data_IF_510797552070
#
_entry.id   IF_510797552070
#
_cell.length_a   1.000
_cell.length_b   1.000
_cell.length_c   1.000
_cell.angle_alpha   90.00
_cell.angle_beta   90.00
_cell.angle_gamma   90.00
#
_symmetry.space_group_name_H-M   'P 1'
#
loop_
_entity.id
_entity.type
_entity.pdbx_description
1 polymer ?
#
# COMPACT_ATOMS: atom_id res chain seq x y z
N UNK A 1 9.32 -17.51 -6.61
CA UNK A 1 8.44 -16.45 -7.34
C UNK A 1 8.11 -15.12 -7.32
N UNK A 2 8.00 -14.34 -5.49
CA UNK A 2 7.89 -13.19 -5.50
C UNK A 2 9.38 -12.49 -5.66
N UNK A 3 10.21 -13.05 -4.96
CA UNK A 3 11.86 -13.03 -5.00
C UNK A 3 12.46 -12.31 -6.59
N UNK A 4 11.84 -13.48 -7.23
CA UNK A 4 12.11 -13.69 -8.55
C UNK A 4 11.59 -12.74 -9.60
N UNK A 5 10.07 -12.27 -9.25
CA UNK A 5 9.34 -11.71 -9.96
C UNK A 5 10.15 -9.68 -9.86
N UNK A 6 10.52 -9.14 -8.11
CA UNK A 6 11.16 -8.49 -8.12
C UNK A 6 12.52 -8.21 -8.47
N UNK A 7 13.19 -9.42 -7.78
CA UNK A 7 14.61 -9.12 -8.92
C UNK A 7 14.71 -9.25 -10.79
N UNK A 8 13.54 -9.86 -11.21
CA UNK A 8 14.21 -9.64 -12.63
C UNK A 8 12.94 -7.86 -12.88
N UNK A 9 12.02 -7.54 -12.18
CA UNK A 9 11.73 -6.21 -12.00
C UNK A 9 12.80 -4.73 -11.92
N UNK A 10 13.65 -5.31 -10.83
CA UNK A 10 15.08 -4.20 -10.51
C UNK A 10 15.61 -4.49 -11.28
N UNK A 11 15.99 -5.50 -12.26
CA UNK A 11 17.03 -5.77 -13.24
C UNK A 11 16.68 -4.99 -14.52
N UNK A 12 15.19 -5.21 -14.72
CA UNK A 12 14.57 -4.17 -15.84
C UNK A 12 14.64 -2.90 -15.41
N UNK A 13 14.19 -2.40 -14.38
CA UNK A 13 14.23 -0.94 -13.86
C UNK A 13 16.07 -0.38 -13.92
N UNK A 14 17.04 -0.82 -13.38
CA UNK A 14 18.22 -0.47 -13.12
C UNK A 14 18.94 -0.44 -14.78
N UNK A 15 18.34 -0.92 -15.88
CA UNK A 15 18.82 -1.43 -17.01
C UNK A 15 18.32 0.16 -17.68
N UNK A 16 17.47 1.08 -16.67
CA UNK A 16 16.88 2.14 -17.44
C UNK A 16 17.22 3.10 -16.74
N UNK A 17 18.84 3.16 -15.86
CA UNK A 17 18.75 4.07 -14.89
C UNK A 17 19.07 5.61 -16.14
N UNK A 18 18.86 5.64 -16.57
CA UNK A 18 18.88 7.31 -17.48
C UNK A 18 18.08 8.07 -16.85
N UNK A 19 17.03 7.97 -16.26
CA UNK A 19 15.64 8.64 -15.33
C UNK A 19 15.75 8.21 -14.06
N UNK A 20 15.72 9.46 -13.47
CA UNK A 20 15.54 9.29 -11.84
C UNK A 20 14.49 8.56 -11.15
N UNK A 21 14.07 9.10 -9.73
CA UNK A 21 13.64 8.08 -9.03
C UNK A 21 11.95 8.83 -9.54
N UNK A 22 11.51 7.24 -9.91
CA UNK A 22 9.99 7.59 -10.31
C UNK A 22 8.78 7.06 -9.60
N UNK A 23 7.67 7.50 -9.25
CA UNK A 23 6.63 6.82 -8.63
C UNK A 23 6.63 4.92 -8.82
N UNK A 24 7.15 4.49 -9.45
CA UNK A 24 6.82 3.51 -10.03
C UNK A 24 7.99 2.32 -9.32
N UNK A 25 9.18 2.92 -9.62
CA UNK A 25 10.15 2.79 -8.75
C UNK A 25 10.40 2.75 -6.90
N UNK A 26 9.47 3.88 -6.60
CA UNK A 26 9.38 3.70 -5.57
C UNK A 26 8.32 3.08 -4.76
N UNK A 27 7.27 2.97 -5.50
CA UNK A 27 6.40 1.78 -5.36
C UNK A 27 6.79 0.16 -5.14
N UNK A 28 7.65 -0.09 -6.13
CA UNK A 28 8.40 -1.45 -6.02
C UNK A 28 9.27 -1.72 -4.84
N UNK A 29 9.82 -0.97 -4.27
CA UNK A 29 10.84 -0.19 -3.76
C UNK A 29 10.25 -0.55 -1.88
N UNK A 30 9.19 0.23 -1.91
CA UNK A 30 8.17 0.21 -0.72
C UNK A 30 7.48 -1.28 -0.49
N UNK A 31 7.02 -1.72 -1.39
CA UNK A 31 6.38 -3.06 -1.23
C UNK A 31 7.57 -4.16 -1.27
N UNK A 32 8.81 -3.92 -2.06
CA UNK A 32 9.82 -4.79 -1.18
C UNK A 32 9.99 -4.80 0.36
N UNK A 33 10.19 -3.52 0.81
CA UNK A 33 10.58 -3.03 1.85
C UNK A 33 9.32 -3.94 3.03
N UNK A 34 8.56 -3.65 2.33
CA UNK A 34 7.37 -4.16 3.33
C UNK A 34 7.32 -5.40 3.48
N UNK A 35 7.20 -5.92 2.34
CA UNK A 35 6.77 -7.70 2.27
C UNK A 35 8.49 -8.11 3.05
N UNK A 36 9.18 -8.21 2.40
CA UNK A 36 10.75 -8.23 3.03
C UNK A 36 10.83 -8.06 4.99
N UNK A 37 10.76 -6.98 5.33
CA UNK A 37 10.81 -7.04 7.21
C UNK A 37 9.50 -7.71 7.56
N UNK A 38 8.36 -8.08 6.65
CA UNK A 38 6.93 -8.58 7.45
C UNK A 38 7.79 -10.19 7.21
N UNK A 39 8.42 -10.81 6.14
CA UNK A 39 9.00 -11.98 5.49
C UNK A 39 9.73 -12.37 6.92
N UNK A 40 10.55 -11.25 7.38
CA UNK A 40 11.46 -11.18 8.15
C UNK A 40 11.23 -11.66 9.97
N UNK A 41 9.49 -10.74 9.87
CA UNK A 41 9.45 -10.94 11.64
C UNK A 41 8.99 -12.20 11.59
N UNK A 42 8.06 -13.01 10.58
CA UNK A 42 7.92 -14.06 10.60
C UNK A 42 9.24 -15.29 10.76
N UNK A 43 9.97 -15.49 10.13
CA UNK A 43 11.19 -16.10 10.22
C UNK A 43 12.05 -16.01 11.40
N UNK A 44 11.94 -14.70 11.85
CA UNK A 44 12.55 -14.66 13.38
C UNK A 44 11.46 -14.66 14.54
N UNK A 45 10.02 -15.24 14.19
CA UNK A 45 9.46 -15.20 15.03
C UNK A 45 9.39 -14.89 16.62
N UNK A 46 10.10 -16.39 16.79
CA UNK A 46 10.84 -16.60 17.92
C UNK A 46 11.98 -15.71 18.95
N UNK A 47 12.25 -15.35 17.85
CA UNK A 47 13.58 -13.90 18.97
C UNK A 47 12.87 -12.90 18.85
N UNK A 48 11.55 -12.55 18.05
CA UNK A 48 10.91 -11.38 18.01
C UNK A 48 10.26 -11.37 19.10
N UNK A 49 9.82 -12.25 19.45
CA UNK A 49 9.62 -12.37 20.98
C UNK A 49 9.99 -12.67 21.91
N UNK A 50 11.17 -12.21 22.35
CA UNK A 50 12.28 -12.35 22.84
C UNK A 50 12.59 -11.07 23.32
N UNK A 51 12.21 -10.02 22.36
CA UNK A 51 12.66 -8.63 22.28
C UNK A 51 12.76 -8.00 23.53
N UNK A 52 12.96 -7.64 24.44
CA UNK A 52 13.16 -6.90 25.46
C UNK A 52 13.52 -5.41 25.07
N UNK A 53 12.85 -4.09 24.92
CA UNK A 53 11.45 -3.69 25.69
C UNK A 53 9.94 -4.33 24.74
N UNK A 54 9.09 -4.41 24.99
CA UNK A 54 8.04 -5.39 24.34
C UNK A 54 7.58 -3.92 22.91
N UNK A 55 8.25 -2.59 23.81
CA UNK A 55 7.88 -2.02 22.40
C UNK A 55 8.31 -2.32 21.00
N UNK A 56 9.45 -2.75 20.99
CA UNK A 56 9.97 -2.79 20.00
C UNK A 56 9.17 -3.89 18.93
N UNK A 57 8.24 -5.14 19.70
CA UNK A 57 7.86 -6.04 19.17
C UNK A 57 6.54 -5.10 18.30
N UNK A 58 5.70 -4.26 19.17
CA UNK A 58 4.98 -2.93 18.69
C UNK A 58 4.99 -2.38 17.83
N UNK A 59 6.45 -1.72 17.50
CA UNK A 59 6.80 -0.87 16.38
C UNK A 59 7.11 -2.13 15.17
N UNK A 60 7.85 -3.27 15.38
CA UNK A 60 8.07 -4.10 14.34
C UNK A 60 6.78 -4.79 13.61
N UNK A 61 6.17 -5.31 14.51
CA UNK A 61 4.66 -5.49 13.85
C UNK A 61 3.81 -4.36 13.08
N UNK A 62 3.69 -3.23 13.80
CA UNK A 62 2.79 -1.82 12.92
C UNK A 62 3.70 -1.13 11.74
N UNK A 63 4.80 -1.35 11.99
CA UNK A 63 5.65 -0.55 10.89
C UNK A 63 5.13 -1.07 9.60
N UNK A 64 5.37 -2.53 9.48
CA UNK A 64 4.84 -2.89 7.95
C UNK A 64 3.73 -2.41 7.56
N UNK A 65 3.23 -2.30 8.52
CA UNK A 65 1.17 -1.70 8.16
C UNK A 65 1.54 0.03 7.53
N UNK A 66 2.10 0.66 8.08
CA UNK A 66 2.33 1.90 7.97
C UNK A 66 2.71 2.57 6.41
N UNK A 67 4.09 1.50 6.27
CA UNK A 67 4.47 1.46 4.72
C UNK A 67 3.88 0.85 3.87
N UNK A 68 2.86 0.11 4.23
CA UNK A 68 1.34 -0.74 3.96
C UNK A 68 0.84 0.06 3.41
N UNK A 69 0.21 1.05 4.01
CA UNK A 69 -0.77 2.04 3.80
C UNK A 69 0.25 3.38 3.03
N UNK A 70 1.26 3.48 2.98
CA UNK A 70 2.11 4.50 2.59
C UNK A 70 2.01 4.09 0.64
N UNK A 71 2.40 3.12 0.46
CA UNK A 71 3.03 2.04 -0.78
C UNK A 71 1.49 2.35 -1.76
N UNK A 72 0.29 2.07 -0.65
CA UNK A 72 -0.99 2.08 -1.91
C UNK A 72 -1.38 3.55 -1.92
N UNK A 73 -1.43 4.38 -0.95
CA UNK A 73 -1.59 5.36 -0.95
C UNK A 73 -1.23 6.42 -2.23
N UNK A 74 0.38 5.75 -2.43
CA UNK A 74 0.70 6.27 -3.34
C UNK A 74 0.78 5.68 -4.81
N UNK A 75 -0.15 4.23 -4.92
CA UNK A 75 -1.15 4.37 -5.99
C UNK A 75 -2.08 5.00 -6.48
N UNK A 76 -2.78 5.53 -5.25
CA UNK A 76 -3.90 6.09 -5.10
C UNK A 76 -3.55 7.52 -5.99
N UNK A 77 -2.54 8.11 -5.46
CA UNK A 77 -2.13 9.43 -6.01
C UNK A 77 -2.04 9.25 -7.07
N UNK A 78 -1.22 8.40 -7.63
CA UNK A 78 -0.90 8.11 -9.33
C UNK A 78 -2.18 7.89 -10.11
N UNK A 79 -2.89 7.50 -9.60
CA UNK A 79 -4.80 7.40 -10.40
C UNK A 79 -4.91 8.49 -10.49
N UNK A 80 -5.23 9.14 -9.32
CA UNK A 80 -6.00 11.13 -8.98
C UNK A 80 -5.39 11.45 -10.32
N UNK A 81 -3.52 11.73 -10.25
CA UNK A 81 -3.11 12.56 -11.25
C UNK A 81 -3.35 12.14 -12.51
N UNK A 82 -3.35 10.93 -12.78
CA UNK A 82 -3.63 10.72 -14.50
C UNK A 82 -5.05 11.05 -14.55
N UNK A 83 -6.10 10.82 -13.22
CA UNK A 83 -7.51 11.36 -13.68
C UNK A 83 -7.38 13.05 -13.69
N UNK A 84 -6.78 13.93 -13.10
CA UNK A 84 -7.29 15.59 -12.84
C UNK A 84 -6.79 15.77 -14.20
N UNK A 85 -5.14 15.05 -15.00
CA UNK A 85 -4.88 15.16 -16.10
C UNK A 85 -5.20 15.16 -17.12
N UNK A 86 -5.79 14.19 -17.02
CA UNK A 86 -7.22 13.60 -18.30
C UNK A 86 -7.92 14.24 -18.29
N UNK A 87 -8.39 14.96 -17.54
CA UNK A 87 -9.50 16.56 -17.47
C UNK A 87 -8.88 18.06 -17.51
N UNK A 88 -7.56 17.68 -17.61
CA UNK A 88 -6.83 19.24 -17.63
C UNK A 88 -7.13 20.23 -16.36
N UNK A 89 -7.58 19.25 -15.40
CA UNK A 89 -7.57 20.01 -13.81
C UNK A 89 -6.13 19.68 -13.18
N UNK A 90 -5.77 20.94 -12.29
CA UNK A 90 -4.57 20.94 -12.07
C UNK A 90 -4.45 19.89 -10.78
N UNK A 91 -3.11 19.53 -10.99
CA UNK A 91 -3.09 18.63 -9.92
C UNK A 91 -2.01 18.98 -8.37
N UNK A 92 -1.74 20.52 -8.40
CA UNK A 92 -0.28 20.65 -7.24
C UNK A 92 -0.87 20.65 -6.46
N UNK A 93 -2.36 20.29 -5.92
CA UNK A 93 -2.49 19.64 -4.50
C UNK A 93 -2.90 18.60 -4.22
N UNK A 94 -2.47 17.46 -4.73
CA UNK A 94 -2.37 16.46 -5.05
C UNK A 94 -0.99 15.97 -4.04
N UNK A 95 0.22 16.01 -4.71
CA UNK A 95 1.42 15.47 -3.68
C UNK A 95 1.20 16.17 -2.16
N UNK A 96 1.40 17.42 -2.23
CA UNK A 96 1.41 18.27 -0.84
C UNK A 96 0.36 17.24 0.08
N UNK A 97 -1.20 17.01 -0.45
CA UNK A 97 -2.05 16.64 0.17
C UNK A 97 -1.72 14.47 0.29
N UNK A 98 -1.24 13.99 -0.25
CA UNK A 98 -0.36 12.93 0.18
C UNK A 98 0.94 13.02 1.34
N UNK A 99 1.86 13.84 1.10
CA UNK A 99 2.64 13.89 1.98
C UNK A 99 2.08 14.49 3.33
N UNK A 100 1.28 15.45 3.51
CA UNK A 100 0.22 15.89 4.45
C UNK A 100 -0.36 14.67 4.93
N UNK A 101 -1.27 13.90 4.48
CA UNK A 101 -2.04 12.79 4.92
C UNK A 101 -1.15 11.33 5.60
N UNK A 102 0.25 11.40 5.10
CA UNK A 102 1.03 10.22 6.03
C UNK A 102 1.87 10.63 6.81
N UNK A 103 2.50 12.35 6.89
CA UNK A 103 2.81 12.97 8.10
C UNK A 103 2.27 12.80 9.22
N UNK A 104 0.52 12.66 8.75
CA UNK A 104 -0.18 13.07 10.01
C UNK A 104 -0.33 11.78 11.02
N UNK A 105 -0.65 10.68 9.61
CA UNK A 105 -0.59 9.11 9.98
C UNK A 105 0.67 8.69 11.46
N UNK A 106 1.85 9.09 10.52
CA UNK A 106 2.94 8.63 11.08
C UNK A 106 3.07 9.04 12.17
N UNK A 107 3.00 10.83 12.46
CA UNK A 107 2.66 11.32 14.19
C UNK A 107 2.01 10.73 14.89
N UNK A 108 0.58 10.32 14.67
CA UNK A 108 -0.26 9.78 15.35
C UNK A 108 0.11 8.43 15.85
N UNK A 109 0.89 7.88 14.94
CA UNK A 109 1.54 6.09 15.26
C UNK A 109 2.77 6.37 16.11
N UNK A 110 3.64 7.32 16.02
CA UNK A 110 4.97 7.36 16.34
C UNK A 110 4.21 8.04 18.34
N UNK A 111 3.55 8.80 18.21
CA UNK A 111 2.68 9.56 19.70
C UNK A 111 2.01 8.38 20.10
N UNK A 112 1.31 6.99 19.93
CA UNK A 112 0.27 6.80 19.93
C UNK A 112 1.66 5.35 20.83
N UNK A 113 2.86 5.00 19.82
CA UNK A 113 4.33 4.21 20.33
C UNK A 113 4.65 4.82 21.55
N UNK A 114 5.29 5.96 21.84
CA UNK A 114 5.39 7.04 22.76
C UNK A 114 4.96 6.32 23.96
N UNK A 115 3.57 6.56 23.98
CA UNK A 115 2.56 6.62 25.33
C UNK A 115 3.01 5.61 25.73
N UNK A 116 2.25 4.60 24.82
CA UNK A 116 2.77 2.89 25.32
C UNK A 116 4.34 2.83 26.04
N UNK A 117 5.01 2.58 25.23
CA UNK A 117 6.18 2.85 26.08
C UNK A 117 6.11 3.06 27.45
N UNK A 118 5.92 4.62 27.62
CA UNK A 118 6.04 5.45 29.05
C UNK A 118 5.13 4.64 29.82
N UNK A 119 3.30 4.21 29.40
CA UNK A 119 2.41 3.10 30.26
C UNK A 119 1.85 2.58 28.91
N UNK A 120 2.35 0.90 29.69
CA UNK A 120 1.37 0.23 28.74
C UNK A 120 0.02 -0.05 29.29
N UNK A 121 -0.51 0.73 28.92
CA UNK A 121 -2.15 0.21 29.20
C UNK A 121 -2.61 0.32 28.21
N UNK A 122 -3.77 -1.58 28.45
CA UNK A 122 -4.42 -1.86 27.70
C UNK A 122 -5.50 -1.41 26.29
N UNK A 123 -5.90 -0.37 27.14
CA UNK A 123 -6.69 0.93 26.58
C UNK A 123 -5.97 1.62 25.16
N UNK A 124 -4.67 1.72 25.43
CA UNK A 124 -3.81 2.28 24.11
C UNK A 124 -3.70 1.50 22.93
N UNK A 125 -3.62 0.61 23.32
CA UNK A 125 -3.46 -0.71 22.35
C UNK A 125 -4.70 -0.53 21.47
N UNK A 126 -5.80 -1.15 22.65
CA UNK A 126 -7.17 -0.87 21.76
C UNK A 126 -7.36 0.51 20.71
N UNK A 127 -6.94 1.50 21.48
CA UNK A 127 -6.64 2.83 20.21
C UNK A 127 -5.64 2.35 18.92
N UNK A 128 -4.69 2.55 19.53
CA UNK A 128 -4.10 2.12 18.17
C UNK A 128 -4.52 0.97 17.03
N UNK A 129 -5.10 -0.06 17.63
CA UNK A 129 -6.15 -0.85 16.89
C UNK A 129 -6.69 -0.43 15.71
N UNK A 130 -7.59 0.53 16.40
CA UNK A 130 -8.82 1.07 15.99
C UNK A 130 -8.18 2.59 14.90
N UNK A 131 -7.06 2.83 15.27
CA UNK A 131 -6.82 3.71 14.60
C UNK A 131 -6.22 3.31 13.36
N UNK A 132 -5.53 1.93 13.13
CA UNK A 132 -5.16 1.50 11.88
C UNK A 132 -6.17 0.72 11.47
N UNK A 133 -7.38 0.16 11.74
CA UNK A 133 -8.83 0.09 10.92
C UNK A 133 -9.14 1.49 10.44
N UNK A 134 -9.45 2.65 11.30
CA UNK A 134 -9.75 4.03 10.75
C UNK A 134 -8.85 4.14 9.20
N UNK A 135 -7.55 3.83 9.58
CA UNK A 135 -6.42 4.10 8.40
C UNK A 135 -6.80 3.09 7.37
N UNK A 136 -7.12 1.97 7.29
CA UNK A 136 -7.59 1.20 6.65
C UNK A 136 -8.76 1.62 5.58
N UNK A 137 -9.92 1.99 6.63
CA UNK A 137 -10.70 2.35 5.85
C UNK A 137 -11.01 3.69 4.73
N UNK A 138 -10.00 4.40 5.14
CA UNK A 138 -9.99 5.51 4.51
C UNK A 138 -9.34 4.95 3.57
N UNK A 139 -8.25 3.92 3.25
CA UNK A 139 -7.71 3.65 2.04
C UNK A 139 -8.78 2.68 1.68
N UNK A 140 -9.38 2.46 1.84
CA UNK A 140 -10.19 1.30 0.71
C UNK A 140 -11.15 2.23 0.09
N UNK A 141 -11.74 3.47 0.79
CA UNK A 141 -12.52 4.22 0.52
C UNK A 141 -11.93 5.17 -0.83
N UNK A 142 -10.42 5.21 -0.52
CA UNK A 142 -9.85 6.28 -1.82
C UNK A 142 -9.47 5.61 -2.75
N UNK A 143 -9.20 3.83 -2.42
CA UNK A 143 -8.93 3.35 -3.93
C UNK A 143 -10.40 3.08 -4.67
N UNK A 144 -11.87 3.07 -4.25
CA UNK A 144 -13.18 2.99 -4.41
C UNK A 144 -13.48 4.14 -5.20
N UNK A 145 -12.98 5.86 -4.77
CA UNK A 145 -13.48 6.77 -5.36
C UNK A 145 -12.37 6.73 -6.71
N UNK A 146 -11.18 6.58 -6.27
CA UNK A 146 -9.76 7.08 -7.60
C UNK A 146 -9.95 6.06 -8.75
N UNK A 147 -9.99 5.15 -8.15
CA UNK A 147 -9.65 3.73 -8.80
C UNK A 147 -11.22 3.84 -9.59
N UNK A 148 -11.94 3.33 -9.21
CA UNK A 148 -13.49 4.07 -10.00
C UNK A 148 -13.53 5.29 -10.94
N UNK A 149 -12.94 6.26 -10.49
CA UNK A 149 -13.29 7.63 -11.20
C UNK A 149 -12.23 7.28 -12.41
N UNK A 150 -11.19 6.74 -12.19
CA UNK A 150 -10.37 5.98 -12.90
C UNK A 150 -10.92 5.43 -13.67
N UNK A 151 -11.37 3.99 -13.73
CA UNK A 151 -12.28 3.29 -14.51
C UNK A 151 -13.55 3.66 -15.16
N UNK A 152 -14.59 4.45 -14.95
CA UNK A 152 -15.05 5.13 -15.33
C UNK A 152 -14.97 5.85 -15.90
N UNK A 153 -14.09 6.78 -16.23
CA UNK A 153 -13.29 7.61 -17.29
C UNK A 153 -12.83 6.98 -18.53
N UNK A 154 -11.89 6.06 -17.95
CA UNK A 154 -11.45 4.96 -19.64
C UNK A 154 -12.53 4.54 -20.09
N UNK A 155 -13.81 3.88 -19.61
CA UNK A 155 -14.89 3.46 -20.47
C UNK A 155 -15.26 4.48 -21.03
N UNK A 156 -15.46 5.55 -20.78
CA UNK A 156 -16.28 6.57 -21.69
C UNK A 156 -15.76 6.86 -23.19
N UNK A 157 -14.07 6.57 -23.16
CA UNK A 157 -13.80 6.98 -24.71
C UNK A 157 -13.84 5.80 -25.29
N UNK A 158 -14.20 5.51 -26.27
CA UNK A 158 -14.50 4.57 -27.38
C UNK A 158 -13.00 3.72 -26.86
N UNK A 159 -13.23 1.93 -26.48
CA UNK A 159 -12.45 1.30 -26.62
C UNK A 159 -11.84 0.65 -27.72
N UNK A 160 -11.47 1.66 -28.90
CA UNK A 160 -11.41 0.99 -30.07
C UNK A 160 -9.97 -0.60 -30.49
N UNK A 161 -9.26 -0.24 -29.44
CA UNK A 161 -7.90 -1.02 -29.28
C UNK A 161 -8.03 -2.23 -28.42
N UNK A 162 -7.78 -3.14 -28.66
CA UNK A 162 -7.61 -4.68 -27.69
C UNK A 162 -6.45 -4.33 -26.39
N UNK A 163 -5.88 -3.27 -27.16
CA UNK A 163 -4.45 -2.79 -25.88
C UNK A 163 -5.29 -1.99 -24.41
N UNK A 164 -6.20 -1.50 -24.69
CA UNK A 164 -6.79 -0.34 -24.11
C UNK A 164 -7.45 -0.82 -23.07
N UNK A 165 -8.59 -1.81 -23.95
CA UNK A 165 -9.20 -2.86 -23.27
C UNK A 165 -8.71 -3.67 -21.60
N UNK A 166 -7.50 -3.97 -22.21
CA UNK A 166 -6.61 -4.73 -21.43
C UNK A 166 -6.24 -3.50 -19.94
N UNK A 167 -5.89 -2.87 -20.34
CA UNK A 167 -5.22 -1.27 -19.42
C UNK A 167 -6.75 -1.27 -18.41
N UNK A 168 -7.74 -1.09 -18.88
CA UNK A 168 -8.97 -0.49 -18.21
C UNK A 168 -9.44 -2.21 -17.02
N UNK A 169 -9.12 -3.15 -17.67
CA UNK A 169 -8.95 -4.04 -16.73
C UNK A 169 -8.27 -4.36 -15.84
N UNK A 170 -7.11 -4.00 -15.95
CA UNK A 170 -5.99 -4.08 -15.21
C UNK A 170 -6.04 -3.10 -14.18
N UNK A 171 -6.83 -1.80 -14.46
CA UNK A 171 -6.64 -0.84 -13.29
C UNK A 171 -8.03 -1.09 -12.12
N UNK A 172 -9.20 -2.10 -13.16
CA UNK A 172 -10.55 -2.73 -12.76
C UNK A 172 -10.00 -3.65 -11.47
N UNK A 173 -9.26 -4.73 -11.87
CA UNK A 173 -8.57 -5.68 -11.28
C UNK A 173 -8.11 -5.31 -9.96
N UNK A 174 -7.16 -4.15 -10.02
CA UNK A 174 -6.16 -3.43 -8.74
C UNK A 174 -6.87 -2.84 -7.81
N UNK A 175 -8.26 -2.31 -8.70
CA UNK A 175 -8.73 -1.21 -7.50
C UNK A 175 -9.84 -2.51 -6.65
N UNK A 176 -10.35 -3.43 -7.67
CA UNK A 176 -10.77 -4.76 -6.64
C UNK A 176 -10.06 -4.95 -5.54
N UNK A 177 -9.16 -5.19 -6.32
CA UNK A 177 -7.94 -6.35 -5.39
C UNK A 177 -7.87 -5.26 -3.69
N UNK A 178 -7.29 -4.27 -3.63
CA UNK A 178 -6.90 -3.13 -2.97
C UNK A 178 -8.34 -2.85 -2.01
N UNK A 179 -9.10 -2.52 -2.50
CA UNK A 179 -10.20 -2.12 -2.20
C UNK A 179 -10.82 -3.68 -1.08
N UNK A 180 -11.05 -4.96 -1.33
CA UNK A 180 -11.29 -5.77 -0.72
C UNK A 180 -10.15 -6.07 0.31
N UNK A 181 -8.98 -5.95 0.34
CA UNK A 181 -7.22 -6.17 0.92
C UNK A 181 -7.58 -5.30 2.05
N UNK A 182 -7.74 -3.73 1.54
CA UNK A 182 -7.98 -2.34 2.45
C UNK A 182 -9.53 -2.87 3.59
N UNK A 183 -10.15 -3.46 3.01
CA UNK A 183 -11.65 -3.50 3.73
C UNK A 183 -11.95 -5.10 5.00
N UNK A 184 -10.81 -6.03 4.37
CA UNK A 184 -10.37 -7.17 5.16
C UNK A 184 -9.24 -6.84 6.39
N UNK A 185 -8.68 -5.51 6.26
CA UNK A 185 -7.61 -5.12 7.16
C UNK A 185 -8.16 -4.41 8.24
N UNK A 186 -9.15 -3.77 7.59
CA UNK A 186 -10.48 -3.34 8.28
C UNK A 186 -10.69 -3.47 9.59
N UNK A 187 -11.96 -4.83 8.96
CA UNK A 187 -12.25 -6.09 9.39
C UNK A 187 -11.89 -6.33 10.47
N UNK A 188 -10.36 -6.64 9.98
CA UNK A 188 -9.79 -8.02 11.33
C UNK A 188 -9.42 -6.74 11.98
N UNK A 189 -8.27 -5.68 11.91
CA UNK A 189 -7.96 -4.86 12.93
C UNK A 189 -9.33 -4.35 13.67
N UNK A 190 -11.30 -4.01 13.48
CA UNK A 190 -12.16 -3.72 14.43
C UNK A 190 -11.74 -5.37 15.77
N UNK A 191 -12.06 -6.47 14.72
CA UNK A 191 -12.02 -7.73 15.37
C UNK A 191 -11.08 -7.70 16.52
N UNK A 192 -9.64 -7.67 16.22
CA UNK A 192 -8.52 -7.63 16.96
C UNK A 192 -8.85 -6.18 18.25
N UNK A 193 -9.40 -5.54 18.19
CA UNK A 193 -9.75 -4.27 18.95
C UNK A 193 -10.72 -4.58 20.29
N UNK A 194 -11.35 -5.66 19.87
CA UNK A 194 -12.61 -5.97 20.93
C UNK A 194 -12.30 -7.38 21.03
N UNK A 195 -12.15 -8.35 20.58
CA UNK A 195 -11.54 -9.73 20.91
C UNK A 195 -10.25 -10.65 20.88
N UNK A 196 -10.22 -10.58 22.52
CA UNK A 196 -8.68 -11.18 22.97
C UNK A 196 -8.22 -12.53 21.79
N UNK A 197 -9.39 -13.22 21.63
CA UNK A 197 -8.67 -14.99 20.84
C UNK A 197 -8.38 -14.19 19.41
N UNK A 198 -8.84 -12.92 18.79
CA UNK A 198 -7.90 -12.87 17.23
C UNK A 198 -6.79 -11.47 17.49
N UNK A 199 -6.43 -11.78 18.65
CA UNK A 199 -5.13 -11.02 18.30
C UNK A 199 -3.98 -11.20 17.60
N UNK A 200 -4.15 -10.40 16.69
CA UNK A 200 -2.91 -10.32 16.12
C UNK A 200 -1.31 -9.91 16.53
N UNK A 201 -1.26 -9.36 17.49
CA UNK A 201 -0.03 -8.84 18.09
C UNK A 201 0.22 -9.63 18.76
N UNK A 202 -0.36 -10.79 19.43
CA UNK A 202 0.15 -12.02 20.32
C UNK A 202 0.51 -12.80 19.20
N UNK A 203 2.07 -13.27 19.40
CA UNK A 203 3.03 -13.88 18.66
C UNK A 203 2.26 -15.59 18.97
N UNK A 204 1.58 -15.86 20.03
CA UNK A 204 0.85 -17.29 20.60
C UNK A 204 -0.15 -18.05 19.32
N UNK A 205 -0.49 -17.18 17.95
CA UNK A 205 -1.21 -17.78 16.77
C UNK A 205 -0.39 -17.37 15.79
N UNK A 206 0.64 -18.27 15.39
CA UNK A 206 1.63 -18.39 14.37
C UNK A 206 1.21 -18.94 13.23
N UNK A 207 0.11 -19.87 13.05
CA UNK A 207 -0.98 -19.80 11.35
C UNK A 207 -1.78 -19.06 11.17
N UNK A 208 -2.42 -18.39 12.43
CA UNK A 208 -3.30 -17.37 12.09
C UNK A 208 -2.93 -16.10 11.58
N UNK A 209 -1.56 -15.38 12.17
CA UNK A 209 -0.67 -14.22 11.93
C UNK A 209 -0.59 -14.56 10.45
N UNK A 210 0.12 -15.71 10.38
CA UNK A 210 0.39 -15.90 8.77
C UNK A 210 -0.51 -16.24 7.97
N UNK A 211 -1.18 -16.42 8.01
CA UNK A 211 -2.76 -17.19 6.82
C UNK A 211 -3.09 -15.41 6.64
N UNK A 212 -3.06 -14.34 8.33
CA UNK A 212 -3.90 -13.01 7.89
C UNK A 212 -2.64 -12.17 6.88
N UNK A 213 -1.37 -12.16 6.95
CA UNK A 213 -0.64 -11.50 6.35
C UNK A 213 -0.12 -12.04 5.17
N UNK A 214 -0.20 -13.52 5.06
CA UNK A 214 -0.13 -13.56 3.88
C UNK A 214 -1.58 -13.68 2.89
N UNK A 215 -2.86 -13.46 3.03
CA UNK A 215 -3.83 -12.97 2.25
C UNK A 215 -4.01 -11.59 1.90
N UNK A 216 -3.86 -10.78 3.19
CA UNK A 216 -4.27 -9.61 3.07
C UNK A 216 -3.26 -8.40 2.70
N UNK A 217 -1.67 -8.99 3.05
CA UNK A 217 -0.53 -8.27 2.42
C UNK A 217 0.25 -8.67 1.34
N UNK A 218 0.69 -9.79 1.85
CA UNK A 218 1.53 -10.45 0.36
C UNK A 218 1.03 -10.80 -0.76
N UNK A 219 -0.10 -11.41 -0.81
CA UNK A 219 -0.72 -11.91 -2.12
C UNK A 219 -1.33 -10.88 -2.88
N UNK A 220 -2.49 -9.81 -2.34
CA UNK A 220 -2.58 -8.59 -2.95
C UNK A 220 -1.23 -7.71 -3.56
N UNK A 221 -0.13 -7.72 -2.85
CA UNK A 221 0.97 -6.96 -3.22
C UNK A 221 1.79 -7.57 -4.31
N UNK A 222 1.64 -9.02 -4.38
CA UNK A 222 2.62 -9.66 -5.53
C UNK A 222 1.09 -9.64 -6.91
N UNK A 223 0.11 -9.99 -6.57
CA UNK A 223 -1.24 -9.58 -7.58
C UNK A 223 -0.97 -7.87 -8.30
N UNK A 224 -1.08 -7.11 -7.43
CA UNK A 224 -0.70 -5.98 -7.81
C UNK A 224 0.47 -5.36 -8.66
N UNK A 225 1.64 -5.86 -8.11
CA UNK A 225 3.16 -5.69 -8.88
C UNK A 225 2.91 -6.74 -10.28
N UNK A 226 2.67 -7.78 -9.50
CA UNK A 226 2.32 -8.77 -10.88
C UNK A 226 0.98 -7.81 -12.34
N UNK A 227 0.17 -7.50 -11.78
CA UNK A 227 -0.62 -6.78 -12.85
C UNK A 227 -0.06 -5.34 -13.35
N UNK A 228 1.04 -4.34 -12.55
CA UNK A 228 1.05 -3.18 -12.85
C UNK A 228 2.61 -3.12 -13.73
N UNK A 229 3.52 -4.48 -13.52
CA UNK A 229 4.35 -5.18 -14.31
C UNK A 229 4.53 -4.39 -15.49
N UNK A 230 3.45 -4.35 -16.67
CA UNK A 230 3.17 -4.29 -17.89
C UNK A 230 2.93 -2.45 -18.15
N UNK A 231 2.66 -1.69 -17.21
CA UNK A 231 2.54 0.00 -17.16
C UNK A 231 2.92 0.03 -18.09
N UNK A 232 2.45 1.54 -19.18
CA UNK A 232 3.24 2.48 -20.44
C UNK A 232 4.45 3.06 -20.08
N UNK A 233 5.72 3.03 -20.69
CA UNK A 233 6.16 3.78 -20.17
C UNK A 233 6.05 4.82 -20.52
N UNK A 234 6.78 6.03 -19.84
CA UNK A 234 6.68 7.47 -19.56
C UNK A 234 6.13 8.06 -20.60
N UNK A 235 5.01 9.29 -20.60
CA UNK A 235 4.68 9.94 -21.57
C UNK A 235 5.71 10.61 -22.06
N UNK A 236 6.46 10.52 -22.92
CA UNK A 236 7.36 11.64 -23.05
C UNK A 236 6.06 13.11 -23.64
N UNK A 237 7.39 13.53 -23.01
CA UNK A 237 6.84 15.20 -23.53
C UNK A 237 6.97 15.68 -24.46
N UNK A 238 5.40 15.69 -25.09
CA UNK A 238 5.00 16.23 -26.32
C UNK A 238 6.18 16.92 -26.61
N UNK A 239 7.18 16.30 -27.71
CA UNK A 239 7.78 16.78 -28.45
C UNK A 239 6.93 17.04 -29.88
N UNK A 240 6.54 18.87 -29.46
CA UNK A 240 5.74 19.38 -30.64
C UNK A 240 6.30 19.11 -31.76
N UNK A 241 6.46 18.91 -32.68
CA UNK A 241 6.91 19.00 -33.60
C UNK A 241 6.48 20.12 -34.72
N UNK A 242 7.13 21.51 -34.80
CA UNK A 242 6.83 22.55 -35.76
C UNK A 242 6.43 22.07 -36.99
N UNK A 243 4.99 22.33 -37.17
CA UNK A 243 4.66 22.40 -38.27
C UNK A 243 5.42 23.66 -39.64
N UNK A 244 7.02 22.93 -40.28
CA UNK A 244 6.80 23.79 -40.98
C UNK A 244 5.89 23.85 -42.58
#
# INVERSE_FOLDING_TARGET
MFLELQIQLIRIECRVSEFGWTTQKVFHLLNFLVNGVRSLVFVFRWDVDKIHPEIIQHILLDFPGLVFFTTYALLVLFWAEIYYQARSVSTDGLRPAFYAINAVIYVIQISLWLILWWKPVPAMVIVAKIFFAAVSLFAALAFLLYGGRLFLMLKRFPVESKGRRKKLEEVGYVTTICFICFLLRCIMMCINAFDKAADLDVLDHPILNFIYYMLVEILPSSFVLFILRKLPPKRGLTQYHPIH
#
